data_IF_798709646569
#
_entry.id   IF_798709646569
#
_cell.length_a   1.000
_cell.length_b   1.000
_cell.length_c   1.000
_cell.angle_alpha   90.00
_cell.angle_beta   90.00
_cell.angle_gamma   90.00
#
_symmetry.space_group_name_H-M   'P 1'
#
loop_
_entity.id
_entity.type
_entity.pdbx_description
1 polymer ?
#
# COMPACT_ATOMS: atom_id res chain seq x y z
N UNK A 1 -15.32 -19.08 1.21
CA UNK A 1 -14.06 -17.91 1.74
C UNK A 1 -13.51 -18.15 2.65
N UNK A 2 -12.34 -18.14 3.35
CA UNK A 2 -11.61 -18.26 4.52
C UNK A 2 -12.16 -17.20 4.80
N UNK A 3 -11.61 -17.27 6.39
CA UNK A 3 -11.53 -16.01 7.31
C UNK A 3 -10.51 -14.92 6.73
N UNK A 4 -9.20 -15.19 5.87
CA UNK A 4 -8.20 -14.50 5.25
C UNK A 4 -8.57 -13.66 4.00
N UNK A 5 -9.35 -14.44 3.28
CA UNK A 5 -9.71 -13.58 2.31
C UNK A 5 -10.99 -12.66 2.16
N UNK A 6 -11.54 -12.71 3.20
CA UNK A 6 -12.43 -11.66 3.71
C UNK A 6 -11.73 -10.55 4.13
N UNK A 7 -10.71 -11.01 5.16
CA UNK A 7 -9.95 -9.45 5.48
C UNK A 7 -9.48 -9.12 4.66
N UNK A 8 -8.76 -9.58 3.98
CA UNK A 8 -8.13 -8.84 2.60
C UNK A 8 -9.18 -8.18 1.48
N UNK A 9 -10.10 -8.56 1.50
CA UNK A 9 -11.37 -8.01 0.67
C UNK A 9 -11.69 -6.50 1.19
N UNK A 10 -11.73 -7.01 2.79
CA UNK A 10 -12.02 -5.75 3.61
C UNK A 10 -10.74 -4.60 3.55
N UNK A 11 -9.34 -4.95 3.11
CA UNK A 11 -8.14 -3.74 3.57
C UNK A 11 -8.42 -3.52 2.10
N UNK A 12 -8.77 -4.10 0.63
CA UNK A 12 -9.09 -3.79 -0.39
C UNK A 12 -9.82 -2.42 -0.12
N UNK A 13 -10.83 -3.15 -0.28
CA UNK A 13 -11.87 -2.38 -0.39
C UNK A 13 -12.10 -0.73 0.82
N UNK A 14 -11.71 -1.03 2.13
CA UNK A 14 -11.57 -0.22 3.02
C UNK A 14 -10.48 0.85 2.82
N UNK A 15 -9.47 -0.16 2.70
CA UNK A 15 -8.40 1.39 2.64
C UNK A 15 -7.64 1.27 1.11
N UNK A 16 -6.89 0.53 0.16
CA UNK A 16 -6.71 0.51 -0.49
C UNK A 16 -7.45 1.41 -1.76
N UNK A 17 -8.58 0.97 -2.56
CA UNK A 17 -9.38 2.04 -3.30
C UNK A 17 -9.98 3.14 -2.76
N UNK A 18 -9.90 3.62 -1.18
CA UNK A 18 -9.99 4.86 -1.57
C UNK A 18 -8.50 5.95 -0.82
N UNK A 19 -7.23 4.88 -0.76
CA UNK A 19 -6.18 5.23 -1.14
C UNK A 19 -6.13 5.85 -2.17
N UNK A 20 -6.18 4.90 -3.55
CA UNK A 20 -5.79 5.14 -4.60
C UNK A 20 -6.93 6.15 -4.81
N UNK A 21 -7.98 6.43 -4.82
CA UNK A 21 -9.10 7.42 -4.88
C UNK A 21 -8.35 8.69 -4.22
N UNK A 22 -7.88 9.09 -3.70
CA UNK A 22 -7.19 10.18 -3.16
C UNK A 22 -6.03 10.59 -3.92
N UNK A 23 -5.25 9.25 -3.93
CA UNK A 23 -3.62 9.48 -4.76
C UNK A 23 -4.07 10.45 -5.96
N UNK A 24 -5.47 9.78 -6.68
CA UNK A 24 -5.79 10.28 -7.92
C UNK A 24 -6.26 11.82 -7.99
N UNK A 25 -6.34 11.84 -6.64
CA UNK A 25 -7.16 13.71 -6.31
C UNK A 25 -7.32 14.74 -5.64
N UNK A 26 -6.11 15.45 -5.54
CA UNK A 26 -6.50 16.72 -4.68
C UNK A 26 -4.49 17.29 -5.18
N UNK A 27 -4.27 18.05 -4.00
CA UNK A 27 -3.31 18.91 -3.97
C UNK A 27 -2.10 17.77 -3.84
N UNK A 28 -0.90 18.03 -4.34
CA UNK A 28 0.62 17.38 -4.56
C UNK A 28 0.77 16.18 -3.39
N UNK A 29 0.89 16.93 -2.24
CA UNK A 29 0.34 16.68 -0.92
C UNK A 29 0.03 15.33 -0.27
N UNK A 30 -1.41 15.48 -0.95
CA UNK A 30 -2.28 14.61 -0.79
C UNK A 30 -2.73 13.21 -1.48
N UNK A 31 -1.95 13.58 -2.59
CA UNK A 31 -1.99 12.65 -3.57
C UNK A 31 -0.39 11.44 -2.49
N UNK A 32 0.23 11.72 -2.41
CA UNK A 32 1.54 11.41 -1.47
C UNK A 32 1.26 10.40 -0.41
N UNK A 33 0.10 11.40 0.52
CA UNK A 33 -0.31 10.62 1.81
C UNK A 33 -1.45 9.67 1.12
N UNK A 34 -2.40 9.72 0.19
CA UNK A 34 -2.87 8.53 -0.61
C UNK A 34 -1.95 7.25 -0.89
N UNK A 35 -0.97 7.93 -1.63
CA UNK A 35 -0.51 6.73 -2.32
C UNK A 35 0.47 6.08 -0.65
N UNK A 36 1.38 6.35 -0.14
CA UNK A 36 1.40 5.71 1.37
C UNK A 36 0.49 4.96 1.95
N UNK A 37 -0.75 5.38 2.27
CA UNK A 37 -1.71 4.62 2.84
C UNK A 37 -1.78 3.19 1.83
N UNK A 38 -2.39 3.83 0.23
CA UNK A 38 -2.50 2.90 -0.68
C UNK A 38 -1.35 1.39 -0.14
N UNK A 39 -0.02 2.22 -0.53
CA UNK A 39 1.31 1.17 -0.20
C UNK A 39 0.95 -0.01 0.89
N UNK A 40 0.28 1.02 2.44
CA UNK A 40 0.31 -0.01 3.27
C UNK A 40 -0.72 -0.99 3.52
N UNK A 41 -2.05 -0.71 2.96
CA UNK A 41 -2.91 -1.66 2.55
C UNK A 41 -2.16 -2.61 2.09
N UNK A 42 -2.09 -2.48 0.89
CA UNK A 42 -1.59 -3.58 -0.35
C UNK A 42 0.04 -4.24 0.54
N UNK A 43 0.42 -3.64 0.82
CA UNK A 43 1.20 -4.95 2.35
C UNK A 43 0.58 -5.65 2.72
N UNK A 44 -0.05 -4.88 4.10
CA UNK A 44 -1.07 -6.13 4.49
C UNK A 44 -1.65 -7.00 4.00
N UNK A 45 -2.54 -6.64 3.16
CA UNK A 45 -3.25 -7.59 2.06
C UNK A 45 -2.40 -8.90 1.52
N UNK A 46 -1.01 -8.69 1.16
CA UNK A 46 -0.62 -9.34 0.90
C UNK A 46 -0.14 -10.33 2.12
N UNK A 47 -0.01 -9.61 2.79
CA UNK A 47 0.60 -10.36 4.17
C UNK A 47 -0.27 -11.39 4.77
N UNK A 48 -1.68 -10.84 4.71
CA UNK A 48 -2.50 -11.68 5.22
C UNK A 48 -2.95 -12.87 4.24
N UNK A 49 -2.88 -12.48 3.25
CA UNK A 49 -3.48 -13.65 1.82
C UNK A 49 -1.85 -15.05 1.54
N UNK A 50 -1.01 -14.30 2.66
CA UNK A 50 -0.05 -15.41 2.21
C UNK A 50 -0.13 -16.61 3.69
N UNK A 51 -0.18 -15.51 4.64
CA UNK A 51 -0.50 -16.24 6.27
C UNK A 51 -1.91 -17.52 5.92
N UNK A 52 -2.91 -16.95 5.20
CA UNK A 52 -4.16 -17.49 5.25
C UNK A 52 -3.51 -18.78 4.13
N UNK A 53 -2.97 -18.47 3.28
CA UNK A 53 -2.54 -20.18 2.76
C UNK A 53 -1.39 -20.58 2.92
N UNK A 54 -0.83 -20.52 4.31
CA UNK A 54 0.25 -21.37 4.75
C UNK A 54 1.39 -21.15 3.74
N UNK A 55 1.67 -19.92 3.20
CA UNK A 55 3.17 -19.89 2.22
C UNK A 55 3.75 -18.95 2.80
N UNK A 56 4.58 -19.60 3.96
CA UNK A 56 5.60 -18.72 4.37
C UNK A 56 6.34 -18.03 3.19
N UNK A 57 6.82 -18.72 2.08
CA UNK A 57 7.88 -18.21 1.01
C UNK A 57 7.47 -17.04 0.62
N UNK A 58 6.09 -16.98 0.55
CA UNK A 58 5.38 -15.68 -0.26
C UNK A 58 5.26 -14.34 0.52
N UNK A 59 5.87 -14.25 1.66
CA UNK A 59 5.97 -13.20 2.84
C UNK A 59 7.02 -12.68 2.30
N UNK A 60 8.01 -12.86 1.60
CA UNK A 60 9.11 -12.04 0.81
C UNK A 60 8.65 -10.76 -0.06
N UNK A 61 7.38 -11.28 -0.67
CA UNK A 61 6.77 -10.01 -1.38
C UNK A 61 6.54 -8.92 -0.46
N UNK A 62 5.49 -9.22 0.26
CA UNK A 62 5.16 -7.86 1.46
C UNK A 62 6.51 -7.06 2.20
N UNK A 63 7.49 -7.89 2.26
CA UNK A 63 8.25 -7.61 3.07
C UNK A 63 9.48 -6.32 1.75
N UNK A 64 9.78 -6.87 1.04
CA UNK A 64 10.28 -6.43 -0.71
C UNK A 64 9.30 -4.46 -0.76
N UNK A 65 8.24 -5.09 -0.84
CA UNK A 65 7.18 -3.76 -1.50
C UNK A 65 7.10 -2.85 -0.02
N UNK A 66 7.24 -3.12 1.40
CA UNK A 66 7.37 -2.25 2.28
C UNK A 66 8.62 -1.64 2.18
N UNK A 67 9.85 -2.39 1.78
CA UNK A 67 11.09 -1.75 1.59
C UNK A 67 11.68 -0.81 0.44
N UNK A 68 11.10 -0.76 -0.75
CA UNK A 68 10.47 -0.23 -1.60
C UNK A 68 9.79 0.95 -1.81
N UNK A 69 8.52 1.31 -0.65
CA UNK A 69 7.65 2.22 -0.27
C UNK A 69 8.48 3.66 0.17
N UNK A 70 9.07 3.62 0.80
CA UNK A 70 10.16 4.16 1.88
C UNK A 70 11.08 4.97 0.58
N UNK A 71 11.52 4.60 -0.24
CA UNK A 71 12.44 5.67 -0.74
C UNK A 71 11.46 5.82 -1.92
N UNK A 72 10.37 5.44 -2.35
CA UNK A 72 9.45 5.77 -3.13
C UNK A 72 8.90 7.53 -2.97
N UNK A 73 8.28 7.26 -1.44
CA UNK A 73 8.18 9.07 -0.87
C UNK A 73 9.00 9.65 -0.69
N UNK A 74 10.42 9.51 -0.79
CA UNK A 74 11.69 10.11 -0.68
C UNK A 74 11.59 10.72 -1.59
N UNK A 75 11.95 10.10 -2.89
CA UNK A 75 11.98 10.43 -3.85
C UNK A 75 10.99 11.55 -5.03
N UNK A 76 9.72 11.00 -4.45
CA UNK A 76 8.62 11.91 -4.79
C UNK A 76 8.83 13.34 -4.11
N UNK A 77 8.70 13.19 -2.59
CA UNK A 77 8.71 14.62 -1.54
C UNK A 77 9.84 15.28 -2.25
N UNK A 78 11.30 14.68 -2.34
CA UNK A 78 12.36 15.35 -3.12
C UNK A 78 11.88 15.98 -4.28
N UNK A 79 11.19 14.76 -5.57
CA UNK A 79 10.72 16.06 -6.59
C UNK A 79 9.59 17.44 -6.27
N UNK A 80 8.80 17.17 -5.40
CA UNK A 80 7.44 18.11 -4.99
C UNK A 80 8.85 19.31 -4.58
N UNK A 81 9.73 19.45 -3.63
CA UNK A 81 10.37 20.33 -3.24
C UNK A 81 11.38 21.12 -3.62
N UNK A 82 11.49 20.21 -5.32
CA UNK A 82 12.39 21.25 -6.34
C UNK A 82 11.77 21.85 -7.14
N UNK A 83 10.45 21.94 -7.59
CA UNK A 83 9.38 22.66 -7.95
C UNK A 83 8.83 23.57 -7.39
N UNK A 84 9.01 24.14 -6.22
CA UNK A 84 9.08 25.01 -5.54
C UNK A 84 10.47 25.95 -5.57
#
# INVERSE_FOLDING_TARGET
>A
MSAGEIAVLLLLIGAFLPGIVMSSRGLPQQRLVGLEFASMAAVLALTVISVAWQRDSNLIVPLVLALVALPSSLVYTRLLGRDR
#
